data_IF_837796850674
#
_entry.id   IF_837796850674
#
_cell.length_a   1.000
_cell.length_b   1.000
_cell.length_c   1.000
_cell.angle_alpha   90.00
_cell.angle_beta   90.00
_cell.angle_gamma   90.00
#
_symmetry.space_group_name_H-M   'P 1'
#
loop_
_entity.id
_entity.type
_entity.pdbx_description
1 polymer ?
#
# COMPACT_ATOMS: atom_id res chain seq x y z
N UNK A 1 -7.49 -4.14 -6.95
CA UNK A 1 -9.00 -3.50 -6.84
C UNK A 1 -9.33 -5.27 -7.04
N UNK A 2 -10.69 -5.60 -6.52
CA UNK A 2 -11.13 -7.23 -6.61
C UNK A 2 -10.89 -7.69 -8.20
N UNK A 3 -10.90 -8.96 -8.50
CA UNK A 3 -10.96 -9.46 -9.45
C UNK A 3 -12.48 -9.76 -10.19
N UNK A 4 -12.98 -9.35 -10.98
CA UNK A 4 -14.35 -9.99 -11.47
C UNK A 4 -14.65 -11.75 -11.17
N UNK A 5 -13.37 -12.46 -11.25
CA UNK A 5 -13.31 -14.02 -11.28
C UNK A 5 -13.60 -14.19 -9.86
N UNK A 6 -12.93 -13.53 -8.52
CA UNK A 6 -12.70 -13.53 -7.27
C UNK A 6 -14.48 -13.25 -6.96
N UNK A 7 -14.92 -12.27 -7.42
CA UNK A 7 -16.44 -11.57 -7.39
C UNK A 7 -17.63 -13.18 -7.39
N UNK A 8 -16.96 -13.61 -8.79
CA UNK A 8 -18.55 -14.30 -9.55
C UNK A 8 -18.10 -15.83 -8.54
N UNK A 9 -16.99 -16.10 -8.66
CA UNK A 9 -16.59 -18.04 -8.36
C UNK A 9 -16.73 -17.79 -6.45
N UNK A 10 -16.51 -16.72 -5.77
CA UNK A 10 -16.40 -16.45 -4.23
C UNK A 10 -17.14 -15.16 -4.04
N UNK A 11 -18.88 -15.04 -4.21
CA UNK A 11 -19.54 -13.91 -4.20
C UNK A 11 -19.88 -14.12 -2.35
N UNK A 12 -20.38 -14.78 -1.60
CA UNK A 12 -20.39 -14.60 -0.76
C UNK A 12 -19.49 -14.69 0.30
N UNK A 13 -18.24 -15.52 -0.07
CA UNK A 13 -16.71 -14.78 0.62
C UNK A 13 -16.92 -13.90 0.53
N UNK A 14 -16.48 -12.81 -0.82
CA UNK A 14 -16.22 -11.67 -0.58
C UNK A 14 -17.28 -10.43 -0.19
N UNK A 15 -18.45 -10.95 0.11
CA UNK A 15 -19.50 -9.99 0.77
C UNK A 15 -19.00 -10.01 2.46
N UNK A 16 -19.01 -11.39 2.96
CA UNK A 16 -18.56 -11.49 4.28
C UNK A 16 -17.39 -10.54 4.58
N UNK A 17 -16.27 -10.59 3.59
CA UNK A 17 -14.82 -10.05 3.88
C UNK A 17 -15.05 -8.46 3.62
N UNK A 18 -16.03 -8.18 3.26
CA UNK A 18 -16.38 -6.46 2.54
C UNK A 18 -17.18 -5.96 4.17
N UNK A 19 -18.11 -6.92 4.68
CA UNK A 19 -18.78 -6.73 6.26
C UNK A 19 -17.95 -6.74 7.38
N UNK A 20 -17.06 -7.52 7.10
CA UNK A 20 -15.96 -7.67 7.96
C UNK A 20 -14.98 -6.54 8.30
N UNK A 21 -14.56 -5.51 7.26
CA UNK A 21 -14.03 -4.55 7.08
C UNK A 21 -15.13 -3.38 7.18
N UNK A 22 -16.51 -3.53 7.46
CA UNK A 22 -17.46 -2.90 8.11
C UNK A 22 -17.83 -1.85 7.02
N UNK A 23 -17.59 -2.32 5.54
CA UNK A 23 -17.76 -1.72 4.44
C UNK A 23 -19.38 -1.55 4.53
N UNK A 24 -19.67 -0.57 3.80
CA UNK A 24 -21.43 -0.12 3.93
C UNK A 24 -21.83 -0.94 2.55
N UNK A 25 -23.20 -1.55 3.02
CA UNK A 25 -23.81 -2.21 1.45
C UNK A 25 -23.20 -2.90 1.11
N UNK A 26 -22.70 -3.90 1.46
CA UNK A 26 -21.72 -5.04 0.79
C UNK A 26 -21.99 -5.88 -0.30
N UNK A 27 -23.37 -6.00 0.38
CA UNK A 27 -24.05 -6.89 -0.83
C UNK A 27 -24.38 -6.26 -2.23
N UNK A 28 -25.36 -4.97 -1.32
CA UNK A 28 -25.77 -4.13 -2.91
C UNK A 28 -24.47 -3.77 -3.88
N UNK A 29 -23.67 -3.71 -2.92
CA UNK A 29 -22.50 -3.00 -3.95
C UNK A 29 -22.09 -4.15 -4.98
N UNK A 30 -22.11 -5.68 -4.36
CA UNK A 30 -21.52 -6.54 -5.44
C UNK A 30 -22.67 -6.96 -6.72
N UNK A 31 -24.06 -6.79 -5.89
CA UNK A 31 -25.25 -7.16 -6.74
C UNK A 31 -24.38 -5.99 -8.02
N UNK A 32 -24.44 -4.52 -8.36
CA UNK A 32 -24.54 -3.60 -8.71
C UNK A 32 -23.08 -3.97 -9.57
N UNK A 33 -21.90 -4.57 -9.03
CA UNK A 33 -20.88 -5.08 -10.11
C UNK A 33 -21.28 -6.17 -10.88
N UNK A 34 -22.20 -7.03 -10.12
CA UNK A 34 -22.39 -8.17 -11.11
C UNK A 34 -23.45 -8.00 -12.17
N UNK A 35 -24.23 -7.03 -11.71
CA UNK A 35 -25.13 -6.54 -12.97
C UNK A 35 -24.56 -5.97 -13.86
N UNK A 36 -23.54 -4.81 -14.18
CA UNK A 36 -22.52 -3.76 -14.59
C UNK A 36 -22.06 -5.20 -15.45
N UNK A 37 -21.44 -6.23 -14.59
CA UNK A 37 -20.68 -7.11 -15.80
C UNK A 37 -21.20 -8.10 -16.46
N UNK A 38 -22.77 -8.25 -16.27
CA UNK A 38 -23.65 -9.69 -17.05
C UNK A 38 -23.75 -8.39 -18.56
N UNK A 39 -24.46 -6.87 -18.15
CA UNK A 39 -24.59 -6.37 -19.08
C UNK A 39 -23.50 -6.09 -20.40
N UNK A 40 -21.78 -5.69 -19.49
CA UNK A 40 -21.08 -5.91 -20.75
C UNK A 40 -20.44 -7.45 -21.38
N UNK A 41 -21.03 -8.68 -20.54
CA UNK A 41 -20.82 -9.45 -21.49
C UNK A 41 -21.80 -10.09 -22.61
N UNK A 42 -22.79 -9.06 -22.01
CA UNK A 42 -24.58 -9.46 -23.15
C UNK A 42 -24.08 -8.45 -24.43
N UNK A 43 -23.54 -7.48 -23.82
CA UNK A 43 -23.16 -6.19 -25.26
C UNK A 43 -21.85 -6.87 -25.86
N UNK A 44 -20.90 -7.76 -25.32
CA UNK A 44 -19.86 -8.19 -25.66
C UNK A 44 -20.29 -9.37 -26.62
N UNK A 45 -21.43 -10.39 -26.51
CA UNK A 45 -21.51 -11.66 -27.15
C UNK A 45 -22.79 -10.90 -28.37
N UNK A 46 -23.31 -9.71 -28.56
CA UNK A 46 -24.16 -9.66 -29.09
C UNK A 46 -22.95 -8.58 -30.71
N UNK A 47 -22.11 -8.16 -29.84
CA UNK A 47 -21.34 -7.26 -30.99
C UNK A 47 -20.67 -8.43 -31.42
N UNK A 48 -19.90 -9.38 -30.70
CA UNK A 48 -19.68 -10.67 -31.49
C UNK A 48 -20.34 -10.95 -32.57
N UNK A 49 -21.66 -11.57 -32.18
CA UNK A 49 -22.63 -11.96 -33.31
C UNK A 49 -22.40 -11.18 -34.79
N UNK A 50 -22.27 -9.62 -34.26
CA UNK A 50 -22.96 -8.77 -35.37
C UNK A 50 -21.71 -8.71 -36.32
N UNK A 51 -20.43 -9.17 -35.66
CA UNK A 51 -18.86 -8.87 -36.55
C UNK A 51 -19.13 -10.54 -37.40
N UNK A 52 -19.51 -11.35 -36.66
CA UNK A 52 -19.14 -12.79 -37.56
C UNK A 52 -20.08 -12.55 -38.52
N UNK A 53 -21.57 -12.19 -38.67
CA UNK A 53 -22.55 -12.08 -39.91
C UNK A 53 -21.90 -10.99 -40.28
N UNK A 54 -21.86 -10.09 -40.14
CA UNK A 54 -20.94 -9.18 -41.50
C UNK A 54 -20.05 -9.55 -42.29
N UNK A 55 -19.18 -10.53 -41.64
CA UNK A 55 -17.95 -10.76 -41.93
C UNK A 55 -18.53 -12.39 -43.36
N UNK A 56 -19.39 -12.66 -43.05
CA UNK A 56 -20.14 -13.88 -43.23
C UNK A 56 -20.85 -12.87 -45.12
N UNK A 57 -21.88 -11.77 -44.28
CA UNK A 57 -22.13 -11.26 -45.69
C UNK A 57 -21.46 -10.48 -46.41
N UNK A 58 -20.32 -9.35 -46.07
CA UNK A 58 -19.15 -9.24 -46.68
C UNK A 58 -18.69 -10.26 -47.71
N UNK A 59 -18.15 -11.59 -47.50
CA UNK A 59 -18.22 -12.48 -48.34
C UNK A 59 -19.14 -12.54 -49.11
N UNK A 60 -20.29 -12.88 -48.77
CA UNK A 60 -21.11 -13.02 -49.98
C UNK A 60 -21.60 -12.24 -51.40
N UNK A 61 -21.02 -10.89 -50.66
CA UNK A 61 -21.14 -9.21 -51.67
C UNK A 61 -20.12 -9.84 -52.89
N UNK A 62 -19.47 -9.81 -52.75
CA UNK A 62 -18.30 -10.17 -53.72
C UNK A 62 -18.66 -11.29 -54.68
N UNK A 63 -19.22 -12.65 -54.34
CA UNK A 63 -19.93 -13.78 -54.91
C UNK A 63 -20.86 -13.45 -55.74
N UNK A 64 -21.83 -12.97 -55.34
CA UNK A 64 -23.43 -12.32 -55.79
C UNK A 64 -23.14 -10.99 -57.33
N UNK A 65 -21.97 -10.26 -57.22
CA UNK A 65 -21.49 -9.41 -58.07
C UNK A 65 -20.54 -10.12 -58.87
N UNK A 66 -20.00 -11.49 -58.74
CA UNK A 66 -19.50 -11.68 -59.63
C UNK A 66 -20.78 -12.56 -60.31
N UNK A 67 -21.69 -13.62 -60.35
CA UNK A 67 -22.70 -14.11 -60.22
C UNK A 67 -23.89 -13.17 -61.42
N UNK A 68 -23.36 -11.76 -61.17
CA UNK A 68 -24.49 -10.68 -61.88
C UNK A 68 -25.30 -10.57 -61.32
N UNK A 69 -26.02 -11.24 -60.24
CA UNK A 69 -27.18 -10.67 -59.26
C UNK A 69 -27.16 -9.63 -58.41
N UNK A 70 -26.98 -8.48 -58.88
CA UNK A 70 -26.60 -6.94 -58.39
C UNK A 70 -27.51 -6.48 -57.40
N UNK A 71 -29.08 -6.73 -57.55
CA UNK A 71 -30.22 -6.71 -56.39
C UNK A 71 -30.34 -7.19 -55.32
N UNK A 72 -29.82 -8.45 -55.23
CA UNK A 72 -29.41 -9.06 -54.05
C UNK A 72 -28.15 -8.77 -53.43
N UNK A 73 -27.03 -8.06 -54.37
CA UNK A 73 -26.08 -7.77 -53.63
C UNK A 73 -26.11 -6.19 -53.00
N UNK A 74 -26.72 -5.28 -53.24
CA UNK A 74 -27.12 -4.28 -52.58
C UNK A 74 -28.27 -4.63 -51.47
N UNK A 75 -29.08 -5.84 -51.21
CA UNK A 75 -29.49 -5.93 -50.26
C UNK A 75 -28.75 -6.59 -49.43
N UNK A 76 -27.77 -7.44 -49.71
CA UNK A 76 -26.62 -7.65 -48.89
C UNK A 76 -25.86 -6.64 -48.11
N UNK A 77 -25.33 -5.81 -48.98
CA UNK A 77 -24.92 -4.12 -48.48
C UNK A 77 -25.70 -3.38 -47.74
N UNK A 78 -27.31 -3.41 -47.60
CA UNK A 78 -27.57 -2.62 -46.86
C UNK A 78 -28.35 -3.50 -45.28
N UNK A 79 -27.93 -5.17 -44.94
CA UNK A 79 -27.65 -5.43 -43.90
C UNK A 79 -26.59 -5.70 -43.32
N UNK A 80 -25.25 -5.04 -44.62
CA UNK A 80 -23.97 -5.11 -43.50
C UNK A 80 -24.01 -3.84 -43.15
N UNK A 81 -24.45 -2.67 -43.86
CA UNK A 81 -24.73 -1.35 -43.74
C UNK A 81 -25.19 -1.17 -41.88
N UNK A 82 -26.42 -2.01 -41.82
CA UNK A 82 -27.12 -2.19 -40.06
C UNK A 82 -26.36 -2.93 -39.42
N UNK A 83 -25.77 -4.09 -39.92
CA UNK A 83 -24.88 -4.62 -38.50
C UNK A 83 -23.83 -3.90 -38.35
N UNK A 84 -23.39 -3.28 -38.84
CA UNK A 84 -21.88 -2.24 -38.64
C UNK A 84 -22.56 -1.47 -37.39
N UNK A 85 -23.60 -0.80 -37.80
CA UNK A 85 -24.46 0.12 -36.83
C UNK A 85 -24.45 -0.49 -35.71
N UNK A 86 -25.01 -1.86 -35.35
CA UNK A 86 -25.50 -2.01 -34.16
C UNK A 86 -24.00 -2.45 -33.51
N UNK A 87 -22.92 -3.13 -34.33
CA UNK A 87 -22.10 -3.15 -33.74
C UNK A 87 -21.16 -2.71 -33.07
N UNK A 88 -21.25 -1.22 -33.28
CA UNK A 88 -20.66 0.07 -32.95
C UNK A 88 -21.59 0.82 -31.73
N UNK A 89 -22.89 0.18 -31.39
CA UNK A 89 -23.29 0.82 -30.31
C UNK A 89 -23.58 -0.58 -29.55
N UNK A 90 -23.10 -1.59 -29.70
CA UNK A 90 -22.59 -2.66 -28.91
C UNK A 90 -21.18 -2.25 -28.48
N UNK A 91 -20.41 -1.58 -28.76
CA UNK A 91 -19.12 -1.77 -28.62
C UNK A 91 -18.67 -0.44 -27.57
N UNK A 92 -19.78 1.11 -28.18
CA UNK A 92 -20.32 2.06 -27.01
C UNK A 92 -20.96 1.44 -25.71
N UNK A 93 -21.54 0.56 -25.91
CA UNK A 93 -22.46 -0.35 -24.31
C UNK A 93 -21.18 -0.85 -23.79
N UNK A 94 -20.35 -1.89 -24.28
CA UNK A 94 -19.10 -2.38 -23.86
C UNK A 94 -18.15 -1.27 -23.03
N UNK A 95 -17.75 -0.42 -23.73
CA UNK A 95 -16.99 0.52 -23.20
C UNK A 95 -17.42 1.65 -22.19
N UNK A 96 -18.67 1.79 -22.24
CA UNK A 96 -19.21 2.59 -21.15
C UNK A 96 -19.99 1.58 -19.57
N UNK A 97 -19.99 0.16 -19.76
CA UNK A 97 -20.38 -0.60 -18.87
C UNK A 97 -18.30 -1.03 -18.22
N UNK A 98 -17.55 -1.06 -19.19
CA UNK A 98 -16.37 -1.20 -18.76
C UNK A 98 -15.65 0.00 -18.00
N UNK A 99 -16.49 0.79 -18.20
CA UNK A 99 -16.06 2.26 -17.61
C UNK A 99 -16.98 2.44 -16.19
N UNK A 100 -18.09 2.07 -16.06
CA UNK A 100 -18.92 2.12 -14.64
C UNK A 100 -18.32 0.91 -13.82
N UNK A 101 -17.80 0.09 -14.38
CA UNK A 101 -17.66 -1.43 -13.69
C UNK A 101 -16.21 -0.92 -12.96
N UNK A 102 -15.35 -0.21 -13.88
CA UNK A 102 -14.06 0.32 -13.09
C UNK A 102 -14.11 1.17 -11.92
N UNK A 103 -15.22 1.88 -12.07
CA UNK A 103 -15.48 3.01 -11.16
C UNK A 103 -15.71 2.54 -9.78
N UNK A 104 -17.09 1.31 -10.10
CA UNK A 104 -17.82 0.70 -8.80
C UNK A 104 -16.41 0.04 -8.14
N UNK A 105 -15.81 -0.97 -8.89
CA UNK A 105 -14.62 -2.12 -8.14
C UNK A 105 -13.59 -1.11 -7.74
N UNK A 106 -12.93 0.45 -7.89
CA UNK A 106 -12.50 1.39 -7.22
C UNK A 106 -13.01 1.49 -6.16
N UNK A 107 -14.17 1.76 -5.78
CA UNK A 107 -14.54 1.92 -4.73
C UNK A 107 -14.52 0.79 -3.33
N UNK A 108 -14.43 -0.45 -4.03
CA UNK A 108 -14.50 -1.65 -2.74
C UNK A 108 -13.54 -2.01 -2.49
N UNK A 109 -13.07 -1.90 -1.38
CA UNK A 109 -11.78 -2.10 -0.44
C UNK A 109 -11.48 -4.02 -1.07
N UNK A 110 -10.43 -4.29 -0.74
CA UNK A 110 -9.68 -5.60 -0.58
C UNK A 110 -10.39 -6.47 0.56
N UNK A 111 -10.22 -7.69 0.83
CA UNK A 111 -11.03 -8.34 1.36
C UNK A 111 -10.30 -9.18 2.33
N UNK A 112 -10.35 -8.83 3.43
CA UNK A 112 -8.92 -9.84 4.71
C UNK A 112 -9.54 -11.31 4.52
N UNK A 113 -8.05 -12.29 5.23
CA UNK A 113 -8.12 -12.99 5.26
C UNK A 113 -8.85 -13.94 6.06
N UNK A 114 -8.93 -14.82 6.30
CA UNK A 114 -9.95 -15.62 7.56
C UNK A 114 -8.96 -15.33 9.21
N UNK A 115 -8.15 -14.84 8.78
CA UNK A 115 -7.39 -14.95 10.08
C UNK A 115 -7.32 -13.57 10.96
N UNK A 116 -7.31 -12.80 9.74
CA UNK A 116 -7.58 -11.15 10.47
C UNK A 116 -8.98 -10.97 11.62
N UNK A 117 -8.44 -10.98 12.80
CA UNK A 117 -9.94 -10.33 13.78
C UNK A 117 -10.79 -9.92 13.78
N UNK A 118 -12.08 -10.23 14.11
CA UNK A 118 -13.24 -9.17 13.57
C UNK A 118 -13.18 -7.74 15.02
N UNK A 119 -13.48 -6.60 14.50
CA UNK A 119 -13.24 -5.32 15.30
C UNK A 119 -13.38 -3.91 14.48
N UNK A 120 -13.51 -2.84 14.68
CA UNK A 120 -13.59 -1.66 14.72
C UNK A 120 -12.85 -0.97 14.58
N UNK A 121 -12.02 -0.94 15.26
CA UNK A 121 -11.35 -0.10 15.77
C UNK A 121 -10.25 -0.24 16.21
N UNK A 122 -9.12 0.32 16.41
CA UNK A 122 -7.39 0.21 17.05
C UNK A 122 -7.60 -0.78 18.12
N UNK A 123 -8.19 -0.26 19.13
CA UNK A 123 -8.21 -1.22 20.30
C UNK A 123 -8.95 -2.53 20.34
N UNK A 124 -9.70 -2.86 19.20
CA UNK A 124 -9.67 -4.12 18.99
C UNK A 124 -8.30 -5.28 18.20
N UNK A 125 -7.21 -4.29 18.00
CA UNK A 125 -6.35 -5.03 17.36
C UNK A 125 -5.37 -6.15 18.16
N UNK A 126 -5.18 -7.09 17.72
CA UNK A 126 -5.07 -8.26 18.43
C UNK A 126 -3.24 -8.14 18.66
N UNK A 127 -2.48 -8.28 19.75
CA UNK A 127 -1.38 -8.16 20.15
C UNK A 127 -0.71 -9.84 20.11
N UNK A 128 -0.03 -9.39 18.54
CA UNK A 128 0.36 -11.25 18.68
C UNK A 128 1.70 -11.10 18.76
N UNK A 129 2.62 -9.97 19.48
CA UNK A 129 4.50 -10.56 19.54
C UNK A 129 4.78 -9.32 20.23
N UNK A 130 5.74 -9.25 21.53
CA UNK A 130 6.51 -8.23 22.19
C UNK A 130 7.87 -8.98 22.43
N UNK A 131 8.62 -7.98 23.20
CA UNK A 131 9.86 -7.93 23.58
C UNK A 131 10.01 -7.88 25.05
N UNK A 132 8.20 -7.65 25.38
CA UNK A 132 8.26 -6.99 26.89
C UNK A 132 7.60 -8.39 28.12
N UNK A 133 6.33 -9.53 27.16
CA UNK A 133 6.26 -10.82 27.59
C UNK A 133 5.41 -11.31 26.39
N UNK A 134 5.05 -12.57 26.68
CA UNK A 134 4.45 -13.27 25.88
C UNK A 134 3.19 -13.34 25.34
N UNK A 135 3.04 -13.30 24.66
CA UNK A 135 1.45 -12.83 24.16
C UNK A 135 0.76 -13.80 23.85
N UNK A 136 -1.09 -14.04 24.36
CA UNK A 136 -1.35 -14.80 24.39
C UNK A 136 -3.02 -14.26 22.87
N UNK A 137 -3.67 -15.05 22.37
CA UNK A 137 -4.58 -14.83 21.25
C UNK A 137 -5.66 -13.85 22.22
N UNK A 138 -5.63 -13.48 23.30
CA UNK A 138 -7.08 -12.58 24.27
C UNK A 138 -5.92 -11.49 24.08
N UNK A 139 -4.56 -11.76 24.00
CA UNK A 139 -4.47 -9.77 24.06
C UNK A 139 -4.47 -8.63 23.21
N UNK A 140 -5.86 -7.71 23.51
CA UNK A 140 -5.61 -6.33 22.25
C UNK A 140 -5.21 -5.43 22.84
N UNK A 141 -4.76 -4.03 21.90
CA UNK A 141 -5.04 -3.12 22.09
C UNK A 141 -5.62 -2.58 23.14
N UNK A 142 -6.30 -2.74 23.29
CA UNK A 142 -7.53 -2.10 24.81
C UNK A 142 -7.75 -2.91 25.59
N UNK A 143 -6.87 -4.11 25.70
CA UNK A 143 -6.57 -4.97 27.09
C UNK A 143 -4.73 -5.00 27.99
N UNK A 144 -4.29 -4.02 26.90
CA UNK A 144 -2.78 -4.20 27.13
C UNK A 144 -2.41 -3.38 27.98
N UNK A 145 -1.91 -3.51 29.03
CA UNK A 145 -1.39 -3.07 30.25
C UNK A 145 -0.02 -3.03 30.59
N UNK A 146 0.78 -3.92 29.03
CA UNK A 146 2.04 -3.68 29.77
C UNK A 146 2.68 -2.95 29.09
N UNK A 147 3.34 -1.93 30.36
CA UNK A 147 4.22 -1.19 29.60
C UNK A 147 6.02 -1.42 30.11
N UNK A 148 7.43 -1.31 29.39
CA UNK A 148 8.18 -1.32 29.47
C UNK A 148 8.71 -0.27 30.92
N UNK A 149 9.14 -0.80 32.31
CA UNK A 149 10.14 0.53 33.11
C UNK A 149 11.19 0.11 32.93
N UNK A 150 11.92 1.36 32.09
CA UNK A 150 13.21 1.66 31.41
C UNK A 150 14.19 2.82 32.66
N UNK A 151 13.29 2.98 33.84
CA UNK A 151 14.20 3.07 34.82
C UNK A 151 15.26 4.71 35.01
N UNK A 152 13.98 5.58 34.07
CA UNK A 152 14.13 6.82 33.56
C UNK A 152 13.65 7.81 34.28
N UNK A 153 14.21 8.45 35.22
CA UNK A 153 13.43 9.45 36.27
C UNK A 153 13.20 10.61 35.64
N UNK A 154 11.47 11.27 35.89
CA UNK A 154 11.41 12.28 35.40
C UNK A 154 11.59 12.21 33.38
N UNK A 155 11.87 11.36 32.61
CA UNK A 155 11.96 11.50 31.28
C UNK A 155 11.47 12.43 30.73
N UNK A 156 12.43 13.16 29.71
CA UNK A 156 11.72 14.05 28.78
C UNK A 156 11.61 14.04 27.80
N UNK A 157 10.64 14.59 26.57
CA UNK A 157 10.07 13.89 25.72
C UNK A 157 11.40 14.92 24.40
N UNK A 158 10.87 13.93 23.54
CA UNK A 158 11.37 14.20 22.60
C UNK A 158 12.08 15.69 21.49
N UNK A 159 11.02 16.56 21.79
CA UNK A 159 11.03 17.72 21.26
C UNK A 159 11.64 18.64 22.55
N UNK A 160 11.68 18.09 23.83
CA UNK A 160 12.65 19.11 24.45
C UNK A 160 13.91 18.22 24.73
N UNK A 161 14.61 17.51 24.53
CA UNK A 161 15.27 16.65 23.94
C UNK A 161 16.25 17.36 23.11
N UNK A 162 15.37 17.33 22.03
CA UNK A 162 15.95 18.13 20.39
C UNK A 162 16.07 19.05 20.45
N UNK A 163 16.11 20.24 21.78
CA UNK A 163 16.10 21.01 22.01
C UNK A 163 16.87 21.72 22.54
N UNK A 164 17.37 20.91 23.28
CA UNK A 164 18.22 20.59 24.94
C UNK A 164 19.79 20.27 23.86
N UNK A 165 20.14 19.51 22.93
CA UNK A 165 20.93 19.02 22.73
C UNK A 165 21.03 19.37 20.53
N UNK A 166 20.01 20.65 20.81
CA UNK A 166 20.06 21.49 18.78
C UNK A 166 20.25 20.29 18.31
N UNK A 167 19.23 19.41 18.10
CA UNK A 167 19.35 18.21 17.23
C UNK A 167 18.25 18.30 16.01
N UNK A 168 16.60 18.99 16.56
CA UNK A 168 15.71 19.42 16.00
C UNK A 168 15.43 20.68 16.44
N UNK A 169 15.26 21.71 14.58
CA UNK A 169 14.63 23.01 15.02
C UNK A 169 13.19 22.97 14.25
N UNK A 170 12.36 22.87 15.75
CA UNK A 170 10.53 22.93 14.73
C UNK A 170 10.76 24.51 13.88
N UNK A 171 10.40 25.55 14.93
CA UNK A 171 10.28 26.79 14.76
C UNK A 171 10.84 27.09 13.30
N UNK A 172 12.05 26.75 13.14
CA UNK A 172 12.82 27.24 11.84
C UNK A 172 11.96 26.19 10.56
N UNK A 173 11.64 25.35 10.88
CA UNK A 173 10.32 24.60 9.70
C UNK A 173 9.19 24.91 9.90
N UNK A 174 8.79 25.68 10.68
CA UNK A 174 7.44 26.71 10.70
C UNK A 174 7.48 27.75 9.76
N UNK A 175 8.92 28.65 9.90
CA UNK A 175 9.22 29.49 9.57
C UNK A 175 9.63 29.62 7.60
N UNK A 176 9.84 28.10 7.56
CA UNK A 176 10.35 27.74 6.38
C UNK A 176 9.42 27.33 5.23
N UNK A 177 8.31 26.38 6.13
CA UNK A 177 7.54 26.00 5.37
C UNK A 177 5.67 26.14 5.88
N UNK A 178 6.03 25.54 7.06
CA UNK A 178 5.14 25.71 7.87
C UNK A 178 4.94 24.66 9.10
N UNK A 179 4.05 24.06 10.00
CA UNK A 179 4.17 23.43 11.10
C UNK A 179 3.98 21.57 10.33
N UNK A 180 4.55 20.48 10.85
CA UNK A 180 4.90 19.35 10.62
C UNK A 180 6.13 19.33 9.84
N UNK A 181 6.66 20.15 9.26
CA UNK A 181 8.20 20.14 8.14
C UNK A 181 9.53 20.74 9.85
N UNK A 182 9.98 19.45 10.41
CA UNK A 182 11.45 19.47 10.89
C UNK A 182 12.67 19.78 10.09
N UNK A 183 13.25 20.67 10.78
CA UNK A 183 14.76 21.33 10.52
C UNK A 183 15.56 20.22 11.30
N UNK A 184 16.30 19.55 10.88
CA UNK A 184 16.94 18.38 11.46
C UNK A 184 18.67 18.97 11.47
N UNK A 185 19.50 19.14 12.51
CA UNK A 185 20.51 19.96 13.11
C UNK A 185 21.39 19.23 13.32
N UNK A 186 23.36 19.11 12.89
CA UNK A 186 24.13 18.49 13.61
C UNK A 186 24.04 17.20 13.68
N UNK A 187 24.04 16.64 15.00
CA UNK A 187 24.05 15.20 15.56
C UNK A 187 23.02 14.74 15.20
N UNK A 188 21.42 15.69 15.34
CA UNK A 188 19.95 15.32 14.76
C UNK A 188 20.20 15.01 13.08
N UNK A 189 20.47 15.63 12.27
CA UNK A 189 20.85 15.85 10.96
C UNK A 189 21.34 14.06 10.65
N UNK A 190 22.92 14.03 11.58
CA UNK A 190 23.68 12.78 11.69
C UNK A 190 23.08 11.55 11.68
N UNK A 191 21.79 11.98 12.52
CA UNK A 191 21.22 10.61 13.42
C UNK A 191 20.20 10.19 12.11
N UNK A 192 19.35 11.25 11.77
CA UNK A 192 18.37 10.86 10.51
C UNK A 192 19.78 9.76 9.13
N UNK A 193 20.51 10.32 8.91
CA UNK A 193 21.37 9.57 7.63
C UNK A 193 21.99 8.29 8.53
N UNK A 194 22.26 8.37 9.77
CA UNK A 194 22.62 7.36 10.35
C UNK A 194 21.77 5.92 10.12
N UNK A 195 20.52 6.31 10.75
CA UNK A 195 19.41 5.34 10.92
C UNK A 195 19.31 5.06 9.03
N UNK A 196 19.30 6.05 7.91
CA UNK A 196 19.27 5.31 6.77
C UNK A 196 20.05 4.52 6.51
N UNK A 197 21.28 4.76 6.52
CA UNK A 197 22.42 3.61 6.10
C UNK A 197 22.07 2.48 6.77
N UNK A 198 21.95 2.38 7.79
CA UNK A 198 21.69 1.25 8.77
C UNK A 198 20.45 0.08 7.84
N UNK A 199 19.11 0.86 7.82
CA UNK A 199 18.10 0.34 7.57
C UNK A 199 18.28 -0.26 5.92
N UNK A 200 18.68 0.85 5.16
CA UNK A 200 19.24 0.38 3.63
C UNK A 200 20.50 -1.08 3.73
N UNK A 201 21.36 -0.84 4.41
CA UNK A 201 22.22 -2.02 4.80
C UNK A 201 21.86 -3.34 5.28
N UNK A 202 20.84 -3.32 6.15
CA UNK A 202 20.14 -4.03 6.75
C UNK A 202 18.90 -4.83 5.87
N UNK A 203 18.42 -4.08 5.12
CA UNK A 203 17.34 -4.70 3.94
C UNK A 203 18.12 -5.47 2.76
N UNK A 204 19.32 -4.64 2.46
CA UNK A 204 20.48 -4.93 1.50
C UNK A 204 21.34 -6.64 1.86
N UNK A 205 21.25 -7.27 3.59
CA UNK A 205 21.91 -7.62 3.75
C UNK A 205 20.98 -8.96 3.82
N UNK A 206 19.24 -8.56 3.93
CA UNK A 206 18.16 -9.55 3.59
C UNK A 206 17.46 -9.79 2.39
N UNK A 207 18.63 -9.84 1.03
CA UNK A 207 18.52 -9.63 -0.26
C UNK A 207 17.46 -8.55 -1.09
N UNK A 208 17.24 -7.73 -0.51
CA UNK A 208 16.82 -6.84 -1.06
C UNK A 208 17.65 -5.57 -2.00
N UNK A 209 16.82 -5.08 -3.57
CA UNK A 209 17.51 -4.24 -4.39
C UNK A 209 17.37 -2.91 -3.92
N UNK A 210 18.36 -2.36 -3.71
CA UNK A 210 17.92 -0.94 -3.77
C UNK A 210 17.95 -0.02 -4.47
N UNK A 211 16.24 0.73 -4.35
CA UNK A 211 15.83 1.50 -5.38
C UNK A 211 16.58 2.78 -4.87
N UNK A 212 16.32 3.96 -6.13
CA UNK A 212 16.25 5.09 -6.19
C UNK A 212 14.95 5.96 -6.94
N UNK A 213 13.75 5.85 -6.67
CA UNK A 213 13.09 6.35 -7.25
C UNK A 213 12.43 7.88 -7.31
N UNK A 214 11.85 8.10 -8.23
CA UNK A 214 11.34 9.65 -8.04
C UNK A 214 10.16 10.25 -6.75
N UNK A 215 10.16 11.16 -6.13
CA UNK A 215 9.41 11.59 -5.51
C UNK A 215 7.95 11.92 -5.51
N UNK A 216 7.93 12.34 -6.95
CA UNK A 216 6.85 12.91 -7.89
C UNK A 216 6.26 11.63 -8.66
N UNK A 217 5.29 11.23 -8.83
CA UNK A 217 4.35 10.76 -9.31
C UNK A 217 3.26 10.96 -10.56
N UNK A 218 2.70 10.24 -10.86
CA UNK A 218 1.68 10.81 -12.17
C UNK A 218 0.63 10.06 -11.75
N UNK A 219 -0.84 10.45 -12.14
CA UNK A 219 -2.34 9.52 -11.52
C UNK A 219 -2.25 8.49 -11.50
N UNK A 220 -1.82 7.62 -12.71
CA UNK A 220 -1.54 6.51 -13.29
C UNK A 220 -0.80 5.34 -11.68
N UNK A 221 0.27 6.05 -11.66
CA UNK A 221 1.25 5.43 -10.21
C UNK A 221 0.28 5.57 -9.34
N UNK A 222 -0.25 6.41 -8.96
CA UNK A 222 -0.89 6.75 -7.71
C UNK A 222 -2.52 5.63 -7.62
N UNK A 223 -2.82 5.46 -9.07
CA UNK A 223 -3.70 4.86 -9.19
C UNK A 223 -3.75 2.87 -8.67
N UNK A 224 -2.67 2.86 -9.42
CA UNK A 224 -1.87 1.47 -9.65
C UNK A 224 -1.47 0.97 -8.21
N UNK A 225 -1.29 1.30 -7.01
CA UNK A 225 -1.19 1.22 -5.70
C UNK A 225 -2.47 1.44 -5.10
N UNK A 226 -3.13 2.05 -5.33
CA UNK A 226 -4.98 2.16 -4.43
C UNK A 226 -4.69 3.80 -3.97
N UNK A 227 -3.96 4.38 -3.53
CA UNK A 227 -3.66 6.09 -3.34
C UNK A 227 -4.88 6.90 -4.23
N UNK A 228 -4.98 6.60 -5.36
CA UNK A 228 -5.90 7.21 -5.96
C UNK A 228 -7.28 6.15 -6.57
N UNK A 229 -8.35 6.58 -6.01
CA UNK A 229 -8.46 8.06 -5.86
C UNK A 229 -8.20 8.38 -4.38
N UNK A 230 -8.25 9.66 -4.15
CA UNK A 230 -7.40 10.13 -2.99
C UNK A 230 -9.25 10.19 -2.45
N UNK A 231 -9.56 9.53 -1.40
CA UNK A 231 -10.72 9.62 -0.42
C UNK A 231 -10.83 10.26 0.60
N UNK A 232 -9.52 10.42 1.23
CA UNK A 232 -9.01 10.88 2.51
C UNK A 232 -8.41 11.86 2.15
N UNK A 233 -7.93 12.81 1.07
CA UNK A 233 -7.22 13.86 0.69
C UNK A 233 -5.81 14.18 1.29
N UNK A 234 -5.22 13.01 1.19
CA UNK A 234 -4.06 12.63 1.72
C UNK A 234 -2.60 13.27 1.00
N UNK A 235 -2.72 13.04 -0.46
CA UNK A 235 -1.94 13.25 -1.66
C UNK A 235 -1.94 14.68 -1.35
N UNK A 236 -0.41 15.25 -1.65
CA UNK A 236 -0.18 16.40 -1.78
C UNK A 236 -0.25 16.40 -4.02
N UNK A 237 -0.88 17.48 -4.27
CA UNK A 237 -1.22 17.60 -6.14
C UNK A 237 -0.38 18.79 -6.23
N UNK A 238 0.70 18.89 -7.23
CA UNK A 238 0.84 19.73 -7.95
C UNK A 238 0.48 20.04 -9.61
N UNK A 239 -0.84 20.57 -9.50
CA UNK A 239 -2.11 21.20 -10.21
C UNK A 239 -1.53 21.27 -12.27
N UNK A 240 -0.56 22.32 -12.08
CA UNK A 240 0.05 22.90 -13.18
C UNK A 240 0.68 21.58 -13.96
N UNK A 241 1.29 20.74 -13.57
CA UNK A 241 1.93 19.23 -14.04
C UNK A 241 1.33 18.15 -14.01
N UNK A 242 0.20 17.90 -13.49
CA UNK A 242 -0.63 17.08 -12.43
C UNK A 242 0.37 15.90 -12.14
N UNK A 243 1.36 16.11 -11.23
CA UNK A 243 1.91 15.31 -10.64
C UNK A 243 1.60 15.22 -9.05
N UNK A 244 1.78 14.04 -8.60
CA UNK A 244 1.50 14.02 -6.80
C UNK A 244 2.71 14.37 -6.05
N UNK A 245 2.98 14.84 -5.20
CA UNK A 245 4.18 13.98 -3.56
C UNK A 245 3.82 12.44 -3.58
N UNK A 246 4.85 11.78 -3.03
CA UNK A 246 4.34 10.30 -2.59
C UNK A 246 4.36 10.54 -1.57
N UNK A 247 3.04 9.83 -0.89
CA UNK A 247 2.83 9.52 0.79
C UNK A 247 3.85 8.27 1.05
N UNK A 248 4.48 7.49 0.19
CA UNK A 248 5.34 6.41 0.50
C UNK A 248 6.15 5.92 -0.77
N UNK A 249 7.06 5.34 -0.59
CA UNK A 249 7.78 4.91 -1.35
C UNK A 249 7.28 3.66 -2.20
N UNK A 250 6.31 2.81 -1.41
CA UNK A 250 5.70 1.97 -2.08
C UNK A 250 4.76 2.58 -3.31
N UNK A 251 4.36 3.29 -3.74
CA UNK A 251 3.63 4.04 -5.25
C UNK A 251 4.67 3.44 -6.16
N UNK A 252 6.22 4.67 -6.29
CA UNK A 252 6.75 4.53 -7.25
C UNK A 252 7.77 3.20 -7.29
N UNK A 253 8.11 2.40 -6.14
CA UNK A 253 8.82 1.31 -6.19
C UNK A 253 7.44 -0.23 -7.09
N UNK A 254 6.68 -0.13 -6.50
CA UNK A 254 5.48 -1.26 -7.31
C UNK A 254 5.25 -0.72 -8.50
N UNK A 255 5.29 0.36 -9.03
CA UNK A 255 4.52 0.49 -10.77
C UNK A 255 5.54 0.62 -11.42
N UNK A 256 7.14 0.24 -10.33
CA UNK A 256 8.04 -0.30 -11.98
C UNK A 256 7.43 -1.31 -12.53
N UNK A 257 6.84 -2.38 -11.66
CA UNK A 257 6.34 -3.22 -12.28
C UNK A 257 4.88 -3.21 -13.02
N UNK A 258 4.24 -1.55 -13.48
CA UNK A 258 3.19 -2.13 -13.98
C UNK A 258 3.11 -2.09 -15.56
N UNK A 259 1.96 -2.86 -16.08
CA UNK A 259 1.79 -3.75 -17.55
C UNK A 259 2.99 -4.59 -17.34
N UNK A 260 3.87 -5.23 -16.65
CA UNK A 260 4.57 -6.13 -16.64
C UNK A 260 4.26 -7.65 -16.45
N UNK A 261 4.99 -8.15 -17.92
CA UNK A 261 4.90 -10.10 -17.70
C UNK A 261 5.87 -10.19 -17.40
N UNK A 262 6.14 -10.85 -15.48
CA UNK A 262 7.54 -11.38 -15.49
C UNK A 262 7.63 -12.82 -15.43
N UNK A 263 8.61 -12.78 -15.83
CA UNK A 263 9.50 -14.34 -15.98
C UNK A 263 9.17 -15.09 -14.01
N UNK A 264 8.49 -16.01 -13.99
CA UNK A 264 8.03 -17.35 -12.66
C UNK A 264 9.48 -17.21 -12.10
N UNK A 265 10.76 -17.21 -12.58
CA UNK A 265 11.50 -17.42 -12.27
C UNK A 265 12.81 -16.41 -11.17
N UNK A 266 12.17 -15.40 -12.08
CA UNK A 266 12.52 -14.08 -11.41
C UNK A 266 11.95 -13.57 -10.13
N UNK A 267 11.05 -14.19 -9.82
CA UNK A 267 10.07 -13.87 -8.40
C UNK A 267 10.44 -15.13 -6.71
N UNK A 268 10.65 -14.87 -6.10
CA UNK A 268 10.29 -13.20 -5.68
C UNK A 268 11.13 -12.02 -5.63
N UNK A 269 10.45 -10.98 -6.16
CA UNK A 269 11.52 -9.95 -6.48
C UNK A 269 11.54 -9.25 -5.05
N UNK A 270 12.12 -8.32 -4.50
CA UNK A 270 12.53 -7.97 -3.30
C UNK A 270 13.27 -6.08 -3.68
N UNK A 271 12.66 -5.35 -3.30
CA UNK A 271 13.50 -4.15 -3.58
C UNK A 271 12.88 -3.40 -2.00
N UNK A 272 13.93 -2.40 -1.90
CA UNK A 272 14.00 -1.44 -0.76
C UNK A 272 14.32 -0.23 -1.47
N UNK A 273 13.72 0.97 -1.10
CA UNK A 273 13.55 2.66 -1.18
C UNK A 273 13.97 2.81 0.04
N UNK A 274 14.56 4.20 0.20
CA UNK A 274 14.51 5.50 1.04
C UNK A 274 13.92 6.37 -0.03
N UNK A 275 13.52 6.90 0.78
CA UNK A 275 12.31 8.68 0.33
C UNK A 275 12.29 9.10 1.16
N UNK A 276 11.83 10.71 1.18
CA UNK A 276 10.86 12.09 1.66
C UNK A 276 9.51 11.13 1.15
N UNK A 277 8.80 11.37 2.44
CA UNK A 277 7.38 10.78 1.75
C UNK A 277 6.44 11.85 2.47
N UNK A 278 5.39 12.28 1.77
CA UNK A 278 4.52 13.88 1.86
C UNK A 278 2.78 13.31 2.07
N UNK A 279 2.60 13.74 3.42
CA UNK A 279 0.96 13.25 3.92
C UNK A 279 0.62 14.88 4.58
N UNK A 280 -0.89 15.09 3.54
CA UNK A 280 -1.52 16.24 3.84
C UNK A 280 -1.90 16.35 5.39
N UNK A 281 -1.87 14.91 6.51
CA UNK A 281 -2.73 14.92 7.69
C UNK A 281 -3.89 15.60 7.87
N UNK A 282 -4.62 15.37 6.67
CA UNK A 282 -6.05 16.48 7.00
C UNK A 282 -6.67 15.32 8.07
N UNK A 283 -7.31 16.31 8.67
CA UNK A 283 -8.18 15.93 10.50
C UNK A 283 -7.37 16.02 11.19
N UNK A 284 -5.86 15.69 11.34
CA UNK A 284 -5.07 15.82 12.84
C UNK A 284 -4.97 17.00 13.40
N UNK A 285 -5.20 16.94 14.76
CA UNK A 285 -5.34 18.19 15.48
C UNK A 285 -4.46 17.64 16.64
N UNK A 286 -3.77 18.50 17.67
CA UNK A 286 -4.20 18.13 19.33
C UNK A 286 -2.77 17.90 19.43
N UNK A 287 -2.48 16.86 20.85
CA UNK A 287 -1.28 16.64 21.35
C UNK A 287 -0.77 15.41 20.28
N UNK A 288 -1.14 14.88 19.61
CA UNK A 288 -0.81 13.99 17.91
C UNK A 288 0.00 14.31 17.05
N UNK A 289 -0.26 16.05 17.15
CA UNK A 289 1.00 17.04 15.76
C UNK A 289 1.93 16.94 16.28
N UNK A 290 2.45 16.90 18.18
CA UNK A 290 3.48 17.42 18.61
C UNK A 290 4.89 17.31 18.48
N UNK A 291 5.90 17.52 18.02
CA UNK A 291 7.34 17.02 17.97
C UNK A 291 6.94 16.32 16.48
N UNK A 292 7.60 14.99 16.34
CA UNK A 292 7.67 13.98 15.57
C UNK A 292 6.86 12.62 15.52
N UNK A 293 5.69 13.28 16.53
CA UNK A 293 4.88 11.93 16.18
C UNK A 293 3.65 12.17 14.71
N UNK A 294 3.64 13.25 14.16
CA UNK A 294 2.94 13.22 12.82
C UNK A 294 3.80 14.45 12.23
N UNK A 295 3.75 14.18 10.68
CA UNK A 295 4.53 15.45 9.75
C UNK A 295 4.07 14.92 8.80
N UNK A 296 4.02 16.55 7.98
CA UNK A 296 3.45 16.48 6.42
C UNK A 296 4.70 15.96 5.92
N UNK A 297 6.28 15.82 5.76
CA UNK A 297 7.38 15.29 5.84
C UNK A 297 7.87 14.67 6.36
N UNK A 298 8.28 13.71 5.78
CA UNK A 298 8.74 13.02 6.90
C UNK A 298 10.14 11.42 5.67
N UNK A 299 11.03 11.07 6.22
CA UNK A 299 12.00 9.93 5.82
C UNK A 299 11.57 8.74 6.03
N UNK A 300 11.75 7.85 5.75
CA UNK A 300 11.30 6.32 5.59
C UNK A 300 11.92 5.36 4.53
N UNK A 301 12.45 3.98 4.88
CA UNK A 301 12.64 2.73 4.54
C UNK A 301 11.56 2.22 3.98
N UNK A 302 11.12 1.71 2.80
CA UNK A 302 10.18 1.13 2.16
C UNK A 302 10.66 -0.50 1.57
N UNK A 303 10.61 -1.51 2.16
CA UNK A 303 10.35 -2.19 1.10
C UNK A 303 9.33 -2.97 1.07
N UNK A 304 9.32 -3.23 -0.41
CA UNK A 304 8.63 -3.79 -1.09
C UNK A 304 8.85 -5.42 -2.01
N UNK A 305 7.62 -6.28 -2.36
CA UNK A 305 7.82 -7.71 -2.82
C UNK A 305 6.90 -7.96 -3.46
N UNK A 306 7.13 -8.45 -5.06
CA UNK A 306 6.54 -9.22 -5.74
C UNK A 306 6.58 -10.26 -5.50
N UNK A 307 5.43 -11.09 -5.73
CA UNK A 307 5.86 -12.73 -5.74
C UNK A 307 4.35 -13.43 -6.04
N UNK A 308 4.65 -14.84 -6.09
CA UNK A 308 3.70 -15.78 -6.96
C UNK A 308 2.66 -15.80 -5.48
N UNK A 309 1.06 -16.18 -5.81
CA UNK A 309 0.18 -16.14 -5.04
C UNK A 309 0.16 -17.26 -3.69
N UNK A 310 0.92 -18.68 -4.07
CA UNK A 310 1.54 -19.79 -3.26
C UNK A 310 2.70 -19.19 -2.22
N UNK A 311 3.45 -18.49 -2.55
CA UNK A 311 4.48 -18.26 -1.94
C UNK A 311 4.65 -16.76 -0.88
N UNK A 312 3.51 -15.63 -1.22
CA UNK A 312 2.83 -14.56 -0.77
C UNK A 312 3.09 -14.55 0.93
N UNK A 313 2.47 -15.59 1.62
CA UNK A 313 2.19 -15.69 3.02
C UNK A 313 3.58 -15.56 3.61
N UNK A 314 4.35 -16.49 2.88
CA UNK A 314 6.02 -16.70 3.62
C UNK A 314 6.60 -15.49 3.07
N UNK A 315 6.57 -15.02 2.26
CA UNK A 315 7.13 -13.57 2.08
C UNK A 315 6.68 -12.75 2.95
N UNK A 316 5.21 -12.62 3.45
CA UNK A 316 4.62 -11.49 4.78
C UNK A 316 5.57 -11.84 5.33
N UNK A 317 5.74 -13.59 6.17
CA UNK A 317 6.08 -13.55 7.54
C UNK A 317 8.20 -12.87 7.12
N UNK A 318 8.71 -13.73 6.20
CA UNK A 318 10.24 -12.89 6.36
C UNK A 318 10.34 -10.93 6.31
N UNK A 319 8.94 -10.82 5.71
CA UNK A 319 8.91 -9.24 5.88
C UNK A 319 8.90 -8.89 7.35
N UNK A 320 8.23 -9.81 8.14
CA UNK A 320 7.38 -9.12 9.59
C UNK A 320 8.74 -9.21 10.35
N UNK A 321 9.60 -10.69 10.39
CA UNK A 321 10.93 -11.17 10.84
C UNK A 321 12.14 -10.38 10.53
N UNK A 322 12.34 -9.46 9.30
CA UNK A 322 12.80 -8.33 8.95
C UNK A 322 13.13 -7.09 9.64
N UNK A 323 12.00 -6.87 9.80
CA UNK A 323 11.44 -5.66 10.51
C UNK A 323 11.54 -5.73 12.07
N UNK A 324 11.13 -6.68 12.96
CA UNK A 324 11.19 -6.93 14.06
C UNK A 324 12.98 -6.86 14.59
N UNK A 325 13.88 -7.78 13.19
CA UNK A 325 14.89 -7.61 13.56
C UNK A 325 15.66 -6.67 13.57
N UNK A 326 14.85 -5.21 12.87
CA UNK A 326 15.69 -3.78 13.06
C UNK A 326 15.62 -3.29 14.21
N UNK A 327 14.20 -3.59 14.95
CA UNK A 327 13.98 -2.93 16.11
C UNK A 327 14.69 -3.45 17.60
N UNK A 328 15.29 -4.67 17.17
CA UNK A 328 16.10 -5.85 18.14
C UNK A 328 16.97 -5.13 18.57
N UNK A 329 17.76 -4.59 17.02
CA UNK A 329 19.76 -4.15 16.92
C UNK A 329 19.33 -2.52 17.14
N UNK A 330 17.96 -1.71 17.65
CA UNK A 330 17.49 -0.83 17.93
C UNK A 330 17.43 -0.51 19.38
N UNK A 331 17.51 -2.07 19.93
CA UNK A 331 17.22 -2.54 21.67
C UNK A 331 16.01 -1.43 21.94
N UNK A 332 15.16 -1.35 21.31
CA UNK A 332 13.41 -0.70 21.31
C UNK A 332 12.95 -1.67 22.33
N UNK A 333 11.74 -1.37 22.90
CA UNK A 333 10.16 -2.06 23.48
C UNK A 333 9.57 -2.24 22.77
N UNK A 334 9.29 -3.19 21.67
CA UNK A 334 8.42 -2.73 20.65
C UNK A 334 6.91 -4.26 21.05
N UNK A 335 6.09 -3.81 20.47
CA UNK A 335 5.10 -5.02 20.03
C UNK A 335 4.45 -5.11 18.81
N UNK A 336 4.04 -6.07 18.23
CA UNK A 336 3.31 -6.39 17.09
C UNK A 336 1.65 -6.69 17.20
N UNK A 337 1.11 -5.93 16.33
CA UNK A 337 -0.13 -6.12 16.47
C UNK A 337 -0.97 -6.58 14.95
N UNK A 338 -1.42 -7.42 15.03
CA UNK A 338 -2.30 -8.05 13.73
C UNK A 338 -3.80 -7.20 13.74
N UNK A 339 -3.50 -6.32 12.89
CA UNK A 339 -4.91 -5.66 12.85
C UNK A 339 -6.42 -6.31 12.19
N UNK A 340 -7.09 -5.58 13.15
CA UNK A 340 -8.68 -6.32 13.02
C UNK A 340 -9.36 -5.31 11.28
N UNK A 341 -10.57 -5.81 11.41
CA UNK A 341 -11.07 -6.01 9.53
C UNK A 341 -11.47 -4.55 9.78
N UNK A 342 -11.86 -3.37 10.68
CA UNK A 342 -12.04 -2.13 10.95
C UNK A 342 -11.14 -1.17 10.64
N UNK A 343 -10.02 -1.94 11.44
CA UNK A 343 -8.72 -0.89 11.54
C UNK A 343 -7.26 -1.01 9.93
N UNK A 344 -8.03 -2.27 8.89
CA UNK A 344 -7.00 -2.55 8.05
C UNK A 344 -6.88 -1.14 6.49
N UNK A 345 -6.22 -1.01 6.60
CA UNK A 345 -5.99 -0.35 5.18
C UNK A 345 -7.15 -0.78 3.66
N UNK A 346 -8.17 0.59 3.25
CA UNK A 346 -8.55 -0.26 2.03
C UNK A 346 -7.89 -1.15 1.05
N UNK A 347 -7.07 -0.91 1.23
CA UNK A 347 -6.36 -2.03 -0.21
C UNK A 347 -5.58 -3.45 0.42
N UNK A 348 -5.19 -3.59 2.03
CA UNK A 348 -5.06 -4.66 2.39
C UNK A 348 -5.59 -6.22 2.72
N UNK A 349 -5.00 -7.34 2.52
CA UNK A 349 -5.35 -8.55 2.96
C UNK A 349 -5.59 -8.74 4.18
N UNK A 350 -4.29 -8.50 4.58
CA UNK A 350 -3.45 -8.46 6.29
C UNK A 350 -2.76 -7.26 6.75
N UNK A 351 -2.41 -6.76 7.65
CA UNK A 351 -1.56 -6.33 7.84
C UNK A 351 -1.37 -6.41 9.66
N UNK A 352 0.03 -5.88 9.56
CA UNK A 352 0.56 -6.28 11.26
C UNK A 352 1.46 -4.73 11.13
N UNK A 353 1.10 -4.15 12.18
CA UNK A 353 1.73 -2.91 12.31
C UNK A 353 2.60 -3.09 14.08
N UNK A 354 3.70 -2.74 13.84
CA UNK A 354 4.81 -2.21 14.69
C UNK A 354 4.51 -1.18 15.79
N UNK A 355 4.65 -1.00 16.59
CA UNK A 355 4.59 -0.35 17.76
C UNK A 355 6.35 0.09 18.77
N UNK A 356 6.89 0.95 19.21
CA UNK A 356 7.24 0.91 19.65
C UNK A 356 7.25 1.67 21.02
N UNK A 357 7.42 1.82 22.26
CA UNK A 357 6.99 2.59 23.22
C UNK A 357 7.92 3.76 23.70
N UNK A 358 7.06 4.60 23.83
CA UNK A 358 7.84 6.43 23.98
C UNK A 358 7.34 6.26 25.67
N UNK A 359 8.68 6.40 26.24
CA UNK A 359 8.87 6.65 27.44
C UNK A 359 8.26 7.77 28.61
N UNK A 360 9.03 8.75 27.66
CA UNK A 360 7.89 10.46 27.79
C UNK A 360 6.74 10.41 27.58
N UNK A 361 5.75 10.52 26.54
CA UNK A 361 4.61 10.02 26.41
C UNK A 361 3.98 9.18 27.32
N UNK A 362 4.56 7.89 27.63
CA UNK A 362 4.02 6.83 28.47
C UNK A 362 2.92 6.27 27.28
N UNK A 363 3.35 5.83 25.86
CA UNK A 363 2.24 5.53 24.90
C UNK A 363 3.26 5.18 23.87
N UNK A 364 2.56 4.04 22.96
CA UNK A 364 2.85 3.49 22.15
C UNK A 364 2.77 4.38 20.69
N UNK A 365 3.67 4.16 19.58
CA UNK A 365 3.74 4.95 18.55
C UNK A 365 3.98 3.99 17.67
N UNK A 366 3.11 3.30 16.58
CA UNK A 366 3.23 3.11 15.47
C UNK A 366 4.44 3.51 14.66
N UNK A 367 5.78 2.32 14.41
CA UNK A 367 6.97 2.76 12.95
C UNK A 367 6.71 1.94 12.04
N UNK A 368 5.86 1.08 11.75
CA UNK A 368 5.92 0.07 10.80
C UNK A 368 4.68 -0.10 10.81
N UNK A 369 4.49 -0.48 9.07
CA UNK A 369 3.07 -1.15 8.70
C UNK A 369 3.19 -2.54 7.31
N UNK A 370 3.44 -3.72 8.07
CA UNK A 370 3.51 -4.57 6.70
C UNK A 370 2.16 -5.13 6.46
N UNK A 371 2.21 -5.04 5.28
CA UNK A 371 1.02 -5.45 4.50
C UNK A 371 1.17 -6.48 3.47
N UNK A 372 0.37 -7.39 3.36
CA UNK A 372 -0.33 -8.25 2.12
C UNK A 372 -1.50 -7.54 1.59
N UNK A 373 -1.01 -7.09 0.03
CA UNK A 373 -2.66 -6.90 -0.94
C UNK A 373 -2.84 -7.94 -1.87
N UNK A 374 -2.73 -8.54 -1.76
CA UNK A 374 -2.84 -10.44 -2.93
C UNK A 374 -3.00 -9.32 -4.08
N UNK A 375 -3.80 -10.28 -5.20
CA UNK A 375 -4.14 -9.42 -6.43
C UNK A 375 -4.40 -8.05 -6.52
N UNK A 376 -5.41 -7.58 -5.32
CA UNK A 376 -5.61 -6.05 -5.60
C UNK A 376 -4.95 -5.32 -6.48
N UNK A 377 -3.47 -4.87 -5.65
CA UNK A 377 -2.67 -3.99 -6.47
C UNK A 377 -2.32 -4.54 -7.93
N UNK A 378 -1.93 -5.57 -8.19
CA UNK A 378 -1.55 -6.58 -9.55
C UNK A 378 -2.19 -6.30 -10.24
N UNK A 379 -3.63 -6.24 -10.29
CA UNK A 379 -4.97 -6.20 -11.03
C UNK A 379 -4.66 -4.90 -11.33
N UNK A 380 -4.80 -3.92 -10.52
CA UNK A 380 -4.70 -2.60 -10.82
C UNK A 380 -3.63 -2.06 -11.87
N UNK A 381 -2.37 -2.66 -11.65
CA UNK A 381 -1.26 -2.38 -11.83
C UNK A 381 -0.79 -3.69 -13.39
N UNK A 382 -2.28 -4.26 -13.90
CA UNK A 382 -1.73 -5.60 -14.22
C UNK A 382 -0.11 -6.17 -14.58
N UNK A 383 -0.01 -6.01 -13.51
CA UNK A 383 1.14 -6.78 -12.91
C UNK A 383 1.08 -8.31 -13.12
N UNK A 384 1.76 -8.95 -13.32
CA UNK A 384 1.33 -10.76 -13.94
C UNK A 384 2.87 -11.17 -14.43
N UNK A 385 2.59 -12.70 -13.82
CA UNK A 385 3.90 -13.66 -13.98
C UNK A 385 3.35 -14.44 -15.33
N UNK A 386 4.45 -15.25 -15.91
CA UNK A 386 4.32 -16.34 -16.98
C UNK A 386 4.33 -17.65 -16.07
N UNK A 387 3.22 -18.32 -15.56
CA UNK A 387 3.26 -19.57 -14.53
C UNK A 387 4.07 -20.49 -15.75
N UNK A 388 5.52 -21.23 -15.29
CA UNK A 388 6.09 -22.01 -16.08
C UNK A 388 5.63 -23.51 -16.54
N UNK A 389 4.73 -23.88 -16.11
CA UNK A 389 4.00 -24.83 -15.76
C UNK A 389 2.90 -24.96 -16.76
N UNK A 390 1.70 -24.28 -16.59
CA UNK A 390 0.77 -23.93 -17.39
C UNK A 390 0.70 -23.10 -18.57
N UNK A 391 2.20 -22.19 -18.16
CA UNK A 391 2.34 -21.20 -19.82
C UNK A 391 1.37 -20.56 -20.06
N UNK A 392 0.70 -20.13 -18.83
CA UNK A 392 -0.57 -19.02 -18.59
C UNK A 392 -0.21 -17.33 -18.16
N UNK A 393 -1.09 -16.46 -18.46
CA UNK A 393 -0.34 -15.53 -17.51
C UNK A 393 -1.30 -15.14 -16.31
N UNK A 394 -0.69 -14.72 -14.63
CA UNK A 394 -1.80 -15.14 -13.51
C UNK A 394 -0.68 -13.82 -13.14
N UNK A 395 -2.15 -13.16 -11.99
CA UNK A 395 -1.60 -11.74 -11.04
C UNK A 395 -0.62 -12.18 -9.99
N UNK A 396 0.23 -11.55 -9.84
CA UNK A 396 1.00 -11.61 -9.14
C UNK A 396 0.37 -11.21 -7.42
N UNK A 397 1.29 -11.44 -6.51
CA UNK A 397 0.81 -10.83 -5.00
C UNK A 397 2.29 -9.41 -4.99
N UNK A 398 1.60 -8.45 -4.44
CA UNK A 398 2.27 -7.51 -3.87
C UNK A 398 2.47 -7.11 -2.29
N UNK A 399 3.43 -6.86 -2.12
CA UNK A 399 3.20 -6.94 -0.71
C UNK A 399 4.41 -5.41 -0.38
N UNK A 400 4.12 -4.65 0.72
CA UNK A 400 4.95 -4.19 1.14
C UNK A 400 5.47 -3.64 2.99
N UNK A 401 6.22 -2.77 3.56
CA UNK A 401 6.19 -2.61 5.13
C UNK A 401 7.11 -1.68 4.72
N UNK A 402 7.09 -0.17 5.60
CA UNK A 402 8.07 0.59 6.35
C UNK A 402 9.26 0.03 7.43
N UNK A 403 10.64 0.17 6.93
CA UNK A 403 11.53 -0.99 7.56
C UNK A 403 12.47 0.67 7.80
N UNK A 404 11.91 1.74 8.85
CA UNK A 404 11.91 1.84 9.19
C UNK A 404 11.01 3.30 8.88
N UNK A 405 9.56 3.91 9.77
CA UNK A 405 9.36 5.44 9.48
C UNK A 405 10.37 6.15 10.52
N UNK A 406 11.39 6.69 9.79
CA UNK A 406 11.91 7.83 10.88
C UNK A 406 11.61 8.29 12.04
N UNK A 407 10.79 9.49 11.71
CA UNK A 407 10.27 10.68 12.74
C UNK A 407 10.09 9.36 13.98
N UNK A 408 9.34 8.77 14.52
CA UNK A 408 9.06 7.70 15.72
C UNK A 408 9.80 7.01 16.34
N UNK A 409 10.96 6.63 15.32
CA UNK A 409 12.01 5.79 15.62
C UNK A 409 12.91 7.16 16.23
N UNK A 410 12.86 7.92 15.90
CA UNK A 410 13.85 8.83 16.49
C UNK A 410 13.38 9.58 17.75
N UNK A 411 12.14 9.75 17.68
CA UNK A 411 11.49 10.03 18.78
C UNK A 411 11.69 8.72 20.12
N UNK A 412 11.47 7.93 19.96
CA UNK A 412 11.50 6.83 20.69
C UNK A 412 13.22 6.53 21.19
N UNK A 413 14.11 6.68 20.40
CA UNK A 413 15.72 6.17 20.38
C UNK A 413 16.15 8.37 21.09
N UNK A 414 15.54 8.69 21.20
CA UNK A 414 15.77 10.17 21.93
C UNK A 414 15.36 10.06 23.81
N UNK A 415 13.70 9.61 23.67
CA UNK A 415 12.93 9.53 24.71
C UNK A 415 13.53 8.03 26.14
N UNK A 416 13.71 7.00 25.16
CA UNK A 416 14.02 5.88 25.73
C UNK A 416 15.69 5.44 26.50
N UNK A 417 16.93 6.08 25.46
CA UNK A 417 17.91 6.11 25.96
C UNK A 417 18.90 7.67 26.27
N UNK A 418 17.61 8.15 27.19
CA UNK A 418 18.02 9.79 27.73
C UNK A 418 19.01 8.96 29.08
N UNK A 419 20.24 10.01 29.18
CA UNK A 419 20.71 9.69 30.44
C UNK A 419 21.41 11.10 30.97
N UNK A 420 21.66 11.17 32.40
CA UNK A 420 22.44 12.11 32.72
C UNK A 420 23.89 12.94 32.12
N UNK A 421 24.60 12.10 31.13
CA UNK A 421 25.46 12.78 30.31
C UNK A 421 25.25 12.73 28.88
N UNK A 422 23.58 12.24 28.28
CA UNK A 422 23.39 12.48 26.75
C UNK A 422 22.34 11.30 26.65
N UNK A 423 22.20 11.35 25.31
CA UNK A 423 21.36 10.18 25.04
C UNK A 423 22.21 9.04 24.29
N UNK A 424 22.09 7.73 24.55
CA UNK A 424 23.14 6.48 24.14
C UNK A 424 22.94 6.32 22.73
N UNK A 425 23.35 6.36 21.95
CA UNK A 425 22.99 5.62 20.85
C UNK A 425 23.31 4.16 20.72
N UNK A 426 22.46 3.35 20.12
CA UNK A 426 22.30 2.09 19.94
C UNK A 426 23.79 1.44 19.41
N UNK A 427 24.15 -0.05 20.07
CA UNK A 427 24.94 -0.52 19.73
C UNK A 427 25.38 -0.82 18.11
N UNK A 428 24.09 -0.57 17.70
CA UNK A 428 24.18 -1.15 15.95
C UNK A 428 24.44 0.55 15.21
N UNK A 429 24.00 1.54 15.76
CA UNK A 429 24.22 2.44 15.44
C UNK A 429 24.82 2.96 15.56
N UNK A 430 26.45 2.83 16.29
CA UNK A 430 27.74 3.41 16.46
C UNK A 430 28.54 3.56 15.44
N UNK A 431 28.69 2.55 14.41
CA UNK A 431 29.59 2.85 13.36
C UNK A 431 29.18 3.91 12.57
N UNK A 432 27.65 3.84 12.32
CA UNK A 432 26.95 5.48 11.30
C UNK A 432 27.06 6.69 12.12
N UNK A 433 27.02 6.39 13.04
CA UNK A 433 27.22 7.86 14.32
C UNK A 433 28.41 8.53 13.99
N UNK A 434 29.67 7.15 14.32
CA UNK A 434 30.85 7.78 14.90
C UNK A 434 30.79 8.04 16.04
N UNK A 435 29.92 8.01 17.05
CA UNK A 435 29.79 8.34 18.56
C UNK A 435 28.84 7.22 19.51
N UNK A 436 29.17 7.12 20.20
CA UNK A 436 28.04 6.44 21.34
C UNK A 436 27.26 7.40 22.10
N UNK A 437 27.21 8.89 22.09
CA UNK A 437 26.37 9.06 23.36
C UNK A 437 26.63 10.72 22.66
N UNK A 438 25.15 10.93 21.99
CA UNK A 438 24.72 12.74 21.73
C UNK A 438 24.78 13.44 23.14
N UNK A 439 25.70 14.36 23.28
CA UNK A 439 25.35 15.24 24.31
C UNK A 439 25.66 16.89 23.23
#
# INVERSE_FOLDING_TARGET
MLTLKLINEETERVIRGLEKKHFPNAKEAIDEVLAVDKKRREAQQELDKCLNEQKQLSGQIGRLMKEGKKDEAEQVKAQVADLKEKSKQYDETMAKAQEEMTQLLCQIPNIPYDEVPEGKAAEDNHVVKSNLKECTENDTVGNWDVNPKLGIENPLPHWELAKKYNLIDFDLGVKITGAGFPVYIGKGARLQRALINFFLDEARKSGYTEIMPPTVVNAASGYGTGQLPDKEGQMYHCEVDDFYLIPTAEVPVTNIYRDVILDEKDLPIKNCAYTECFRREAGSYGKDVRGLNRLHEFSKIEIVRIDKPEHSKESHKEMLEHVEGLLNKLELPYRILLLCGGDQSFTSSICYDFEVYSEAQGRWLEVSSVSNFDTYQANRLKCRYRNAATKKTELCHTLNGSALALPRIVAALLENNQTENGIKVPAALVPYMGCDIID
#
